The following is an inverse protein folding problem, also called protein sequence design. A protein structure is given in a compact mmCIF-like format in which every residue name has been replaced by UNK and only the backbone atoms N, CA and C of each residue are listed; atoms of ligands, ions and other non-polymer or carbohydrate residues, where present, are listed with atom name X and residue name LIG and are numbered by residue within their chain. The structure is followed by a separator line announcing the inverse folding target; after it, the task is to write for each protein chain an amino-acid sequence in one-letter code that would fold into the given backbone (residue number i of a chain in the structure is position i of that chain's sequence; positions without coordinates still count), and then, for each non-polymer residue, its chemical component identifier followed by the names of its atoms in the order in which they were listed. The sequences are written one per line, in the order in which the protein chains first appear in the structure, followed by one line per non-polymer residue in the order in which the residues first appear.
data_IF_623780626465
#
_entry.id   IF_623780626465
#
_cell.length_a   1.000
_cell.length_b   1.000
_cell.length_c   1.000
_cell.angle_alpha   90.00
_cell.angle_beta   90.00
_cell.angle_gamma   90.00
#
_symmetry.space_group_name_H-M   'P 1'
#
loop_
_entity.id
_entity.type
_entity.pdbx_description
1 polymer ?
#
# COMPACT_ATOMS: atom_id res chain seq x y z
N UNK A 1 -15.57 2.77 5.83
CA UNK A 1 -14.06 3.23 5.26
C UNK A 1 -13.31 1.92 5.18
N UNK A 2 -12.48 1.71 3.87
CA UNK A 2 -12.11 0.78 3.38
C UNK A 2 -10.49 0.17 4.12
N UNK A 3 -10.07 -0.44 4.07
CA UNK A 3 -8.02 0.26 4.12
C UNK A 3 -7.77 -1.36 3.73
N UNK A 4 -6.71 -1.48 2.79
CA UNK A 4 -5.99 -2.65 2.61
C UNK A 4 -4.60 -2.46 3.36
N UNK A 5 -4.02 -3.33 4.14
CA UNK A 5 -2.96 -3.25 4.55
C UNK A 5 -1.82 -4.08 3.82
N UNK A 6 -0.67 -3.73 4.17
CA UNK A 6 0.41 -4.40 3.51
C UNK A 6 0.98 -5.67 4.55
N UNK A 7 2.04 -6.52 3.65
CA UNK A 7 2.11 -7.60 4.79
C UNK A 7 2.97 -7.24 5.70
N UNK A 8 3.57 -5.97 5.69
CA UNK A 8 4.33 -4.89 6.78
C UNK A 8 3.21 -4.26 8.20
N UNK A 9 1.97 -4.70 7.72
CA UNK A 9 0.90 -4.04 8.69
C UNK A 9 0.59 -2.58 8.32
N UNK A 10 1.02 -1.89 7.41
CA UNK A 10 0.98 -0.30 6.45
C UNK A 10 -0.40 -0.37 5.67
N UNK A 11 -1.10 0.54 6.04
CA UNK A 11 -1.92 1.47 4.73
C UNK A 11 -1.28 1.15 3.69
N UNK A 12 -1.50 0.30 2.90
CA UNK A 12 -1.60 0.17 1.44
C UNK A 12 -2.11 0.97 0.19
N UNK A 13 -3.30 1.13 1.29
CA UNK A 13 -4.59 1.89 0.48
C UNK A 13 -5.58 1.93 1.46
N UNK A 14 -6.07 3.33 1.39
CA UNK A 14 -7.67 3.35 2.07
C UNK A 14 -8.44 3.90 1.03
N UNK A 15 -10.10 3.68 1.14
CA UNK A 15 -11.36 4.30 0.32
C UNK A 15 -12.42 4.37 1.30
N UNK A 16 -13.55 5.58 1.03
CA UNK A 16 -14.50 6.13 1.42
C UNK A 16 -15.20 6.14 0.16
N UNK A 17 -16.21 5.28 0.73
CA UNK A 17 -17.37 5.09 0.00
C UNK A 17 -18.93 5.23 0.61
N UNK A 18 -19.66 5.92 -0.67
CA UNK A 18 -21.32 6.27 -0.47
C UNK A 18 -22.37 4.92 0.08
N UNK A 19 -23.02 4.95 0.30
CA UNK A 19 -24.05 3.80 0.40
C UNK A 19 -24.81 3.32 -0.97
N UNK A 20 -24.55 3.69 -1.95
CA UNK A 20 -24.73 3.19 -3.31
C UNK A 20 -23.30 2.52 -3.86
N UNK A 21 -22.22 2.64 -3.24
CA UNK A 21 -20.99 2.02 -3.58
C UNK A 21 -19.89 2.67 -4.27
N UNK A 22 -20.57 4.35 -4.19
CA UNK A 22 -19.38 4.78 -5.57
C UNK A 22 -18.41 5.33 -4.44
N UNK A 23 -17.25 5.77 -4.89
CA UNK A 23 -15.64 5.93 -4.22
C UNK A 23 -16.12 7.48 -4.26
N UNK A 24 -16.00 8.08 -3.06
CA UNK A 24 -15.86 9.32 -2.50
C UNK A 24 -14.53 9.92 -2.11
N UNK A 25 -13.33 8.91 -1.89
CA UNK A 25 -12.40 9.14 -1.60
C UNK A 25 -11.23 7.95 -1.71
N UNK A 26 -10.13 8.15 -2.46
CA UNK A 26 -8.66 7.45 -2.69
C UNK A 26 -7.27 8.02 -1.72
N UNK A 27 -6.91 7.22 -1.17
CA UNK A 27 -5.40 7.72 -0.25
C UNK A 27 -4.75 6.40 -0.26
N UNK A 28 -3.12 6.85 -1.13
CA UNK A 28 -1.99 5.31 -1.53
C UNK A 28 -0.81 6.28 -1.14
N UNK A 29 -0.22 5.36 -0.17
CA UNK A 29 1.40 5.78 0.04
C UNK A 29 1.89 6.07 -1.57
N UNK A 30 2.66 7.18 -1.45
CA UNK A 30 3.79 7.75 -2.39
C UNK A 30 4.88 6.39 -2.19
N UNK A 31 5.06 5.96 -3.39
CA UNK A 31 5.87 5.26 -3.59
C UNK A 31 7.60 5.17 -3.53
N UNK A 32 8.83 4.70 -2.84
CA UNK A 32 10.01 5.42 -3.23
C UNK A 32 10.61 4.32 -4.06
N UNK A 33 11.14 5.00 -5.13
CA UNK A 33 11.94 4.55 -6.10
C UNK A 33 13.25 3.64 -5.42
N UNK A 34 13.83 1.94 -6.45
CA UNK A 34 14.29 0.86 -5.51
C UNK A 34 15.59 1.39 -5.50
N UNK A 35 16.50 1.23 -5.01
CA UNK A 35 18.00 1.08 -4.79
C UNK A 35 18.27 -0.34 -4.79
N UNK A 36 19.29 -0.62 -5.64
CA UNK A 36 19.90 -2.11 -6.09
C UNK A 36 21.36 -2.51 -4.80
N UNK A 37 21.50 -3.86 -5.24
CA UNK A 37 21.94 -4.53 -4.21
C UNK A 37 23.01 -5.02 -3.34
N UNK A 38 23.61 -6.31 -2.51
CA UNK A 38 23.65 -7.40 -3.41
C UNK A 38 24.07 -8.31 -2.18
N UNK A 39 23.48 -9.72 -2.29
CA UNK A 39 23.93 -10.78 -1.75
C UNK A 39 24.81 -11.68 -1.88
N UNK A 40 25.92 -12.10 -1.26
CA UNK A 40 26.80 -13.29 -1.06
C UNK A 40 27.81 -13.53 -0.18
N UNK A 41 27.43 -14.16 0.43
CA UNK A 41 27.58 -15.17 1.90
C UNK A 41 26.65 -16.30 1.13
N UNK A 42 26.70 -17.46 0.46
CA UNK A 42 27.64 -18.50 1.01
C UNK A 42 26.64 -19.56 1.59
N UNK A 43 25.93 -20.94 1.95
CA UNK A 43 26.71 -21.56 0.71
C UNK A 43 25.48 -22.78 0.05
#
# INVERSE_FOLDING_TARGET
MLALMDADGNIAWSGEYDEWGNQLNEEKPASPAPAVPAAGAAV
#
